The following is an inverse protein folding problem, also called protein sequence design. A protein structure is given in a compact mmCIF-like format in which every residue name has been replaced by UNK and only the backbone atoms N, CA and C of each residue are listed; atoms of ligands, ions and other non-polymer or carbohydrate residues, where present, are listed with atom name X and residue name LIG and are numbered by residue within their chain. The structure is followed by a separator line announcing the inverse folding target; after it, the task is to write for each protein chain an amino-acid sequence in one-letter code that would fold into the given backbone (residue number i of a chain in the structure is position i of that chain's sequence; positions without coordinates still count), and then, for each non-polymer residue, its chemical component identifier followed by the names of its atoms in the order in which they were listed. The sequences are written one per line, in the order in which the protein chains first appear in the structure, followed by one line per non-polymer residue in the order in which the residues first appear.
data_IF_917865933703
#
_entry.id   IF_917865933703
#
_cell.length_a   1.000
_cell.length_b   1.000
_cell.length_c   1.000
_cell.angle_alpha   90.00
_cell.angle_beta   90.00
_cell.angle_gamma   90.00
#
_symmetry.space_group_name_H-M   'P 1'
#
loop_
_entity.id
_entity.type
_entity.pdbx_description
1 polymer ?
#
# COMPACT_ATOMS: atom_id res chain seq x y z
N UNK A 1 74.69 -21.69 -29.42
CA UNK A 1 73.36 -21.75 -29.06
C UNK A 1 72.60 -20.76 -28.63
N UNK A 2 73.33 -19.72 -28.30
CA UNK A 2 72.37 -18.41 -28.00
C UNK A 2 72.42 -17.86 -29.12
N UNK A 3 72.99 -17.73 -30.45
CA UNK A 3 73.11 -17.18 -31.16
C UNK A 3 71.69 -17.20 -32.07
N UNK A 4 70.83 -18.60 -32.21
CA UNK A 4 69.84 -18.60 -32.74
C UNK A 4 68.50 -18.50 -32.22
N UNK A 5 68.87 -18.73 -30.49
CA UNK A 5 67.83 -17.80 -30.01
C UNK A 5 67.01 -16.37 -30.13
N UNK A 6 68.64 -15.45 -30.37
CA UNK A 6 68.04 -14.20 -30.16
C UNK A 6 67.67 -13.97 -32.20
N UNK A 7 67.73 -15.04 -32.94
CA UNK A 7 67.55 -14.86 -33.99
C UNK A 7 65.81 -14.93 -34.58
N UNK A 8 65.03 -16.05 -33.71
CA UNK A 8 63.53 -16.30 -33.53
C UNK A 8 62.83 -15.64 -32.78
N UNK A 9 63.27 -14.66 -31.59
CA UNK A 9 62.82 -13.62 -31.16
C UNK A 9 62.24 -12.46 -32.06
N UNK A 10 63.62 -11.56 -32.61
CA UNK A 10 63.75 -10.46 -33.79
C UNK A 10 62.14 -11.13 -34.63
N UNK A 11 62.03 -12.24 -35.34
CA UNK A 11 61.32 -12.70 -36.30
C UNK A 11 59.26 -12.95 -35.88
N UNK A 12 59.55 -13.07 -34.84
CA UNK A 12 58.43 -13.28 -34.43
C UNK A 12 57.51 -11.54 -33.82
N UNK A 13 58.39 -10.32 -33.31
CA UNK A 13 58.33 -9.21 -33.02
C UNK A 13 57.30 -8.92 -34.18
N UNK A 14 57.91 -9.07 -36.03
CA UNK A 14 57.32 -7.85 -36.88
C UNK A 14 55.93 -8.28 -37.37
N UNK A 15 55.26 -9.49 -37.17
CA UNK A 15 53.98 -9.62 -37.40
C UNK A 15 53.23 -9.41 -36.46
N UNK A 16 53.23 -9.38 -35.41
CA UNK A 16 52.29 -9.09 -33.94
C UNK A 16 52.11 -7.76 -33.61
N UNK A 17 53.22 -6.99 -33.69
CA UNK A 17 53.18 -5.44 -33.60
C UNK A 17 52.11 -4.78 -34.65
N UNK A 18 51.70 -5.41 -35.90
CA UNK A 18 50.37 -4.19 -36.47
C UNK A 18 49.25 -4.70 -36.27
N UNK A 19 48.67 -6.25 -36.07
CA UNK A 19 47.46 -6.31 -35.02
C UNK A 19 47.56 -6.10 -34.46
N UNK A 20 48.21 -5.64 -32.85
CA UNK A 20 47.95 -5.00 -31.52
C UNK A 20 47.61 -3.51 -32.08
N UNK A 21 47.97 -3.16 -33.12
CA UNK A 21 47.98 -1.86 -33.40
C UNK A 21 46.74 -1.82 -33.88
N UNK A 22 45.89 -2.67 -34.83
CA UNK A 22 44.76 -2.17 -35.23
C UNK A 22 43.60 -2.74 -34.51
N UNK A 23 44.16 -3.52 -33.40
CA UNK A 23 43.00 -4.12 -32.32
C UNK A 23 42.98 -2.49 -31.50
N UNK A 24 43.59 -1.98 -31.37
CA UNK A 24 43.87 -0.60 -30.23
C UNK A 24 43.39 0.63 -31.05
N UNK A 25 43.73 0.66 -32.90
CA UNK A 25 42.57 1.50 -33.52
C UNK A 25 40.84 1.38 -33.57
N UNK A 26 40.93 -0.03 -33.12
CA UNK A 26 39.32 -0.64 -33.44
C UNK A 26 38.92 -0.38 -32.11
N UNK A 27 39.65 -0.21 -30.95
CA UNK A 27 39.02 0.29 -29.46
C UNK A 27 39.05 1.78 -29.30
N UNK A 28 39.42 2.28 -30.01
CA UNK A 28 39.40 4.07 -30.44
C UNK A 28 37.84 4.30 -31.09
N UNK A 29 37.62 3.67 -31.65
CA UNK A 29 36.22 4.42 -32.63
C UNK A 29 34.99 3.50 -31.64
N UNK A 30 35.29 3.17 -31.04
CA UNK A 30 33.75 2.21 -30.37
C UNK A 30 33.41 3.96 -29.47
N UNK A 31 33.44 4.78 -29.04
CA UNK A 31 33.20 6.07 -28.12
C UNK A 31 32.40 7.45 -29.42
N UNK A 32 31.51 6.75 -30.01
CA UNK A 32 30.38 8.00 -30.95
C UNK A 32 29.60 7.99 -29.38
N UNK A 33 29.51 9.12 -29.03
CA UNK A 33 28.49 9.73 -28.03
C UNK A 33 27.37 10.50 -28.83
N UNK A 34 26.30 9.34 -29.22
CA UNK A 34 25.46 10.43 -29.78
C UNK A 34 24.87 11.65 -28.57
N UNK A 35 25.00 13.07 -29.36
CA UNK A 35 24.56 14.11 -28.40
C UNK A 35 23.15 13.78 -28.34
N UNK A 36 22.64 13.75 -27.03
CA UNK A 36 21.43 13.12 -26.78
C UNK A 36 20.65 14.97 -26.63
N UNK A 37 20.01 14.96 -27.44
CA UNK A 37 19.11 17.08 -27.32
C UNK A 37 18.92 16.87 -26.21
N UNK A 38 19.23 17.55 -25.54
CA UNK A 38 19.05 18.06 -24.65
C UNK A 38 18.10 18.89 -24.27
N UNK A 39 16.62 18.25 -24.39
CA UNK A 39 15.17 18.49 -24.35
C UNK A 39 14.84 19.72 -23.03
N UNK A 40 14.54 20.31 -23.23
CA UNK A 40 14.21 21.76 -22.02
C UNK A 40 13.34 21.70 -21.27
N UNK A 41 13.32 20.33 -20.67
CA UNK A 41 12.28 19.89 -20.27
C UNK A 41 12.16 21.22 -18.51
N UNK A 42 11.16 21.94 -18.35
CA UNK A 42 10.91 22.49 -17.40
C UNK A 42 10.78 21.62 -16.20
N UNK A 43 11.51 21.09 -15.77
CA UNK A 43 11.63 20.08 -14.67
C UNK A 43 11.16 20.80 -13.05
N UNK A 44 9.86 20.25 -12.94
CA UNK A 44 9.28 20.88 -12.11
C UNK A 44 8.67 19.78 -10.71
N UNK A 45 9.78 19.53 -9.55
CA UNK A 45 9.92 18.62 -8.31
C UNK A 45 8.35 18.28 -8.02
N UNK A 46 7.45 18.91 -7.74
CA UNK A 46 6.18 18.89 -7.17
C UNK A 46 5.38 18.10 -7.83
N UNK A 47 5.27 18.44 -9.68
CA UNK A 47 4.52 17.63 -10.38
C UNK A 47 5.45 16.45 -11.31
N UNK A 48 6.96 16.18 -11.03
CA UNK A 48 7.14 15.34 -11.99
C UNK A 48 7.97 14.15 -10.75
N UNK A 49 7.63 12.77 -11.18
CA UNK A 49 7.61 11.66 -10.56
C UNK A 49 9.14 11.13 -10.79
N UNK A 50 9.67 10.78 -9.54
CA UNK A 50 11.16 9.83 -9.74
C UNK A 50 11.03 8.71 -10.55
N UNK A 51 10.06 7.74 -9.97
CA UNK A 51 10.09 6.57 -10.53
C UNK A 51 8.42 6.21 -10.89
N UNK A 52 7.91 5.85 -11.92
CA UNK A 52 6.93 4.94 -12.38
C UNK A 52 6.90 3.38 -12.46
N UNK A 53 6.25 2.32 -12.19
CA UNK A 53 5.69 1.08 -12.48
C UNK A 53 4.25 0.93 -12.35
N UNK A 54 4.63 -0.51 -13.46
CA UNK A 54 2.95 -0.53 -13.83
C UNK A 54 2.71 -2.26 -13.62
N UNK A 55 1.09 -2.51 -13.17
CA UNK A 55 1.45 -3.59 -13.24
C UNK A 55 1.86 -4.39 -12.12
N UNK A 56 1.89 -3.70 -10.32
CA UNK A 56 2.17 -3.71 -9.54
C UNK A 56 2.01 -4.84 -8.89
N UNK A 57 3.14 -6.12 -8.88
CA UNK A 57 2.11 -7.05 -7.62
C UNK A 57 3.63 -7.12 -6.33
N UNK A 58 3.66 -6.73 -5.32
CA UNK A 58 4.54 -6.94 -4.22
C UNK A 58 4.48 -7.17 -3.15
N UNK A 59 5.39 -7.57 -3.02
CA UNK A 59 5.19 -8.48 -1.27
C UNK A 59 6.41 -7.49 -0.19
N UNK A 60 5.70 -7.28 0.63
CA UNK A 60 6.60 -6.63 1.87
C UNK A 60 6.90 -7.26 3.08
N UNK A 61 8.26 -7.48 3.53
CA UNK A 61 8.05 -8.46 4.25
C UNK A 61 9.03 -7.53 5.39
N UNK A 62 8.80 -7.82 6.93
CA UNK A 62 9.58 -7.42 7.77
C UNK A 62 9.79 -8.36 8.48
N UNK A 63 11.60 -8.08 8.94
CA UNK A 63 12.25 -9.43 9.73
C UNK A 63 12.05 -10.66 9.20
N UNK A 64 11.99 -11.01 7.71
CA UNK A 64 12.09 -11.60 7.27
C UNK A 64 10.74 -12.60 7.32
N UNK A 65 9.97 -11.99 7.62
CA UNK A 65 8.68 -12.38 7.72
C UNK A 65 7.41 -11.58 6.38
N UNK A 66 6.60 -12.13 5.13
CA UNK A 66 5.73 -11.80 4.90
C UNK A 66 4.50 -10.78 5.64
N UNK A 67 4.31 -9.89 5.65
CA UNK A 67 3.26 -8.88 5.99
C UNK A 67 2.17 -8.53 5.76
N UNK A 68 2.47 -8.32 3.90
CA UNK A 68 1.38 -7.72 3.01
C UNK A 68 1.99 -7.60 1.69
N UNK A 69 0.78 -7.73 1.01
CA UNK A 69 0.77 -7.93 -0.43
C UNK A 69 -0.04 -6.34 -0.63
N UNK A 70 0.62 -6.00 -1.76
CA UNK A 70 0.27 -4.69 -2.52
C UNK A 70 0.12 -5.03 -3.91
N UNK A 71 -1.13 -4.54 -4.45
CA UNK A 71 -2.05 -4.97 -5.91
C UNK A 71 -1.71 -3.26 -6.84
N UNK A 72 -1.42 -3.04 -7.63
CA UNK A 72 -1.93 -1.40 -8.24
C UNK A 72 -1.55 -1.69 -9.60
N UNK A 73 -2.57 -1.06 -10.40
CA UNK A 73 -2.44 -0.98 -11.92
C UNK A 73 -0.88 0.09 -12.30
N UNK A 74 -0.79 1.19 -11.44
CA UNK A 74 0.18 2.33 -10.99
C UNK A 74 1.00 2.73 -10.09
N UNK A 75 2.03 2.67 -10.20
CA UNK A 75 2.76 3.66 -8.95
C UNK A 75 3.47 4.64 -9.00
N UNK A 76 3.25 5.80 -8.61
CA UNK A 76 4.24 6.77 -8.98
C UNK A 76 4.98 7.40 -7.83
N UNK A 77 6.05 7.81 -7.59
CA UNK A 77 7.08 7.90 -6.52
C UNK A 77 7.12 9.65 -6.96
N UNK A 78 6.64 9.84 -6.23
CA UNK A 78 7.48 11.62 -6.26
C UNK A 78 8.42 12.36 -5.06
N UNK A 79 9.58 11.18 -5.05
CA UNK A 79 10.82 11.43 -4.36
C UNK A 79 11.25 12.75 -3.96
N UNK A 80 11.48 13.61 -4.95
CA UNK A 80 11.90 15.04 -4.85
C UNK A 80 11.36 15.57 -4.74
N UNK A 81 9.36 16.00 -4.20
CA UNK A 81 8.73 17.34 -3.58
C UNK A 81 9.34 17.12 -2.57
N UNK A 82 8.96 18.16 -2.06
CA UNK A 82 8.43 19.02 -0.79
C UNK A 82 8.71 17.96 0.49
N UNK A 83 7.36 17.39 0.19
CA UNK A 83 6.94 16.20 0.90
C UNK A 83 6.99 15.10 0.30
N UNK A 84 7.67 14.34 0.02
CA UNK A 84 8.00 12.76 -0.59
C UNK A 84 6.51 12.21 -0.46
N UNK A 85 6.09 11.45 -1.49
CA UNK A 85 4.92 10.94 -1.21
C UNK A 85 4.76 9.61 -2.92
N UNK A 86 4.01 8.87 -2.09
CA UNK A 86 3.47 7.91 -3.17
C UNK A 86 2.26 7.70 -3.58
N UNK A 87 2.03 7.96 -5.20
CA UNK A 87 0.42 8.06 -5.30
C UNK A 87 -0.03 7.00 -6.26
N UNK A 88 -0.99 6.53 -6.10
CA UNK A 88 -1.79 5.02 -6.71
C UNK A 88 -2.80 5.66 -7.46
N UNK A 89 -2.62 6.42 -8.42
CA UNK A 89 -4.07 6.33 -9.21
C UNK A 89 -5.37 5.56 -9.55
N UNK A 90 -4.96 4.81 -10.14
CA UNK A 90 -5.88 3.94 -10.43
C UNK A 90 -6.09 2.59 -9.68
N UNK A 91 -6.08 3.16 -8.03
CA UNK A 91 -6.52 1.66 -6.96
C UNK A 91 -5.70 1.36 -7.15
N UNK A 92 -5.35 1.03 -5.59
CA UNK A 92 -4.46 -0.35 -4.47
C UNK A 92 -5.72 -1.03 -4.18
N UNK A 93 -4.26 -2.10 -3.96
CA UNK A 93 -5.49 -3.25 -3.04
C UNK A 93 -4.22 -3.93 -2.38
N UNK A 94 -4.37 -4.07 -0.97
CA UNK A 94 -3.82 -4.49 -0.52
C UNK A 94 -4.43 -5.73 1.06
N UNK A 95 -3.78 -7.11 0.76
CA UNK A 95 -3.57 -7.92 2.01
C UNK A 95 -2.47 -7.52 3.03
N UNK A 96 -2.75 -8.09 4.14
CA UNK A 96 -2.15 -8.25 4.74
C UNK A 96 -2.31 -9.60 5.64
N UNK A 97 -1.04 -10.26 5.96
CA UNK A 97 -0.89 -11.87 6.34
C UNK A 97 0.00 -12.32 7.67
N UNK A 98 -0.86 -13.17 8.63
CA UNK A 98 -0.07 -13.21 9.68
C UNK A 98 1.15 -14.13 9.47
N UNK A 99 1.78 -14.71 10.52
CA UNK A 99 3.18 -15.50 10.28
C UNK A 99 3.03 -16.42 9.40
N UNK A 100 1.96 -17.26 9.40
CA UNK A 100 1.20 -18.75 8.79
C UNK A 100 1.34 -18.40 7.11
N UNK A 101 1.64 -16.76 7.12
CA UNK A 101 0.80 -16.60 5.31
C UNK A 101 -0.57 -16.57 5.14
N UNK A 102 -1.02 -16.38 5.91
CA UNK A 102 -2.61 -16.53 5.79
C UNK A 102 -3.45 -15.09 5.56
N UNK A 103 -4.36 -14.64 4.83
CA UNK A 103 -4.94 -13.26 4.64
C UNK A 103 -5.61 -13.14 6.45
N UNK A 104 -5.22 -12.15 6.80
CA UNK A 104 -6.33 -10.94 7.78
C UNK A 104 -7.12 -10.31 7.65
N UNK A 105 -6.65 -9.91 6.74
CA UNK A 105 -7.30 -8.53 6.34
C UNK A 105 -7.06 -7.81 4.99
N UNK A 106 -7.80 -7.31 4.56
CA UNK A 106 -7.55 -6.60 3.05
C UNK A 106 -8.09 -4.92 2.96
N UNK A 107 -7.70 -4.64 2.53
CA UNK A 107 -7.79 -2.84 2.16
C UNK A 107 -7.75 -2.73 0.32
N UNK A 108 -8.79 -1.94 0.02
CA UNK A 108 -9.50 -1.80 -1.45
C UNK A 108 -9.35 -0.39 -1.38
N UNK A 109 -9.15 0.73 -2.05
CA UNK A 109 -9.87 2.24 -2.56
C UNK A 109 -9.21 2.37 -4.30
N UNK A 110 -10.34 3.49 -4.76
CA UNK A 110 -9.84 4.18 -5.99
C UNK A 110 -8.59 4.34 -5.90
N UNK A 111 -8.10 5.38 -5.38
CA UNK A 111 -6.92 6.18 -5.08
C UNK A 111 -6.19 5.80 -3.92
N UNK A 112 -4.70 5.85 -3.57
CA UNK A 112 -3.84 6.01 -2.59
C UNK A 112 -3.23 6.81 -2.62
N UNK A 113 -2.41 7.53 -1.40
CA UNK A 113 -1.31 8.14 -1.36
C UNK A 113 -0.65 7.98 0.47
N UNK A 114 0.59 7.48 -0.31
CA UNK A 114 1.75 7.58 1.00
C UNK A 114 2.27 8.29 1.48
N UNK A 115 2.57 9.31 2.51
CA UNK A 115 3.35 10.29 3.33
C UNK A 115 4.64 9.53 3.65
N UNK A 116 5.81 9.27 2.90
CA UNK A 116 6.69 8.48 4.03
C UNK A 116 7.63 8.89 4.84
N UNK A 117 7.94 10.72 5.13
CA UNK A 117 8.02 11.11 6.18
C UNK A 117 7.12 11.47 7.66
N UNK A 118 5.57 11.22 6.79
CA UNK A 118 4.65 11.09 8.08
C UNK A 118 4.28 9.76 8.46
N UNK A 119 4.56 8.15 7.67
CA UNK A 119 4.50 7.02 7.80
C UNK A 119 2.31 7.63 7.63
N UNK A 120 1.98 7.89 6.85
CA UNK A 120 0.98 8.19 6.52
C UNK A 120 0.03 7.80 5.75
N UNK A 121 -0.75 7.08 5.49
CA UNK A 121 -1.72 6.86 4.36
C UNK A 121 -3.05 7.48 4.07
N UNK A 122 -3.62 7.75 3.06
CA UNK A 122 -4.39 8.44 2.59
C UNK A 122 -4.92 7.56 1.76
N UNK A 123 -6.54 6.79 1.73
CA UNK A 123 -6.91 6.06 0.79
C UNK A 123 -8.33 6.84 0.52
N UNK A 124 -8.80 7.17 -1.04
CA UNK A 124 -9.92 8.12 -1.26
C UNK A 124 -10.56 7.22 -2.16
N UNK A 125 -12.10 7.25 -2.30
CA UNK A 125 -12.85 7.09 -3.19
C UNK A 125 -13.23 5.06 -2.64
N UNK A 126 -14.22 4.93 -2.60
CA UNK A 126 -15.12 3.21 -2.43
C UNK A 126 -13.53 2.90 -1.21
N UNK A 127 -13.19 3.43 -0.37
CA UNK A 127 -12.64 2.43 0.72
C UNK A 127 -13.18 1.19 1.30
N UNK A 128 -12.88 0.47 1.08
CA UNK A 128 -13.25 -0.87 1.59
C UNK A 128 -12.05 -1.62 2.30
N UNK A 129 -12.62 -2.40 3.59
CA UNK A 129 -11.61 -2.84 4.84
C UNK A 129 -12.37 -4.16 4.93
N UNK A 130 -12.01 -5.33 4.60
CA UNK A 130 -12.20 -6.87 5.30
C UNK A 130 -11.24 -7.50 6.32
N UNK A 131 -11.94 -7.56 7.23
CA UNK A 131 -11.17 -8.50 8.66
C UNK A 131 -11.13 -9.51 8.60
N UNK A 132 -10.11 -10.29 9.13
CA UNK A 132 -10.82 -11.72 9.02
C UNK A 132 -11.84 -12.77 9.76
N UNK A 133 -12.18 -11.83 11.00
CA UNK A 133 -13.61 -12.21 11.22
C UNK A 133 -15.44 -11.84 10.39
N UNK A 134 -15.06 -11.22 9.19
CA UNK A 134 -15.51 -10.92 8.30
C UNK A 134 -16.43 -9.46 8.63
N UNK A 135 -15.97 -8.80 9.16
CA UNK A 135 -16.42 -7.29 9.66
C UNK A 135 -15.95 -6.53 8.34
N UNK A 136 -16.93 -5.75 7.21
CA UNK A 136 -16.92 -4.90 6.41
C UNK A 136 -16.66 -3.24 6.90
N UNK A 137 -15.99 -2.69 6.36
CA UNK A 137 -16.29 -1.38 6.74
C UNK A 137 -16.05 -0.61 5.15
N UNK A 138 -17.01 0.41 4.97
CA UNK A 138 -17.15 0.48 4.28
C UNK A 138 -17.06 2.31 4.35
N UNK A 139 -16.21 3.33 3.64
CA UNK A 139 -16.51 4.92 3.55
C UNK A 139 -15.62 5.29 2.31
N UNK A 140 -15.67 6.54 2.24
CA UNK A 140 -15.16 7.30 1.07
C UNK A 140 -13.63 7.89 0.93
N UNK A 141 -13.15 7.72 2.38
CA UNK A 141 -11.86 8.51 2.79
C UNK A 141 -11.36 8.02 3.85
N UNK A 142 -9.85 7.31 4.19
CA UNK A 142 -9.58 6.90 5.29
C UNK A 142 -7.86 7.41 5.19
N UNK A 143 -7.77 7.56 6.78
CA UNK A 143 -6.16 7.45 6.84
C UNK A 143 -5.39 6.68 8.21
N UNK A 144 -4.42 5.92 7.65
CA UNK A 144 -3.58 4.99 8.24
C UNK A 144 -2.20 5.92 8.51
N UNK A 145 -2.61 5.98 10.06
CA UNK A 145 -0.94 6.45 10.36
C UNK A 145 -0.69 5.31 11.27
N UNK A 146 0.61 5.15 10.09
CA UNK A 146 1.92 3.74 11.15
C UNK A 146 2.26 4.66 12.25
N UNK A 147 3.31 5.69 12.68
CA UNK A 147 3.61 6.20 13.18
C UNK A 147 2.92 6.10 15.24
N UNK A 148 1.42 6.39 14.58
CA UNK A 148 0.58 6.61 15.63
C UNK A 148 -0.51 5.50 15.97
N UNK A 149 0.23 4.57 15.08
CA UNK A 149 -0.67 2.93 15.21
C UNK A 149 -2.23 3.12 15.33
N UNK A 150 -2.78 4.31 14.12
CA UNK A 150 -4.28 4.43 14.39
C UNK A 150 -5.14 4.86 12.85
N UNK A 151 -5.97 4.28 12.70
CA UNK A 151 -6.98 4.51 11.38
C UNK A 151 -7.79 4.92 11.84
N UNK A 152 -8.06 6.26 10.96
CA UNK A 152 -9.36 7.02 11.37
C UNK A 152 -10.21 7.82 9.91
N UNK A 153 -11.42 8.14 10.16
CA UNK A 153 -11.77 8.94 9.39
C UNK A 153 -12.85 9.82 9.82
N UNK A 154 -13.00 10.66 9.09
CA UNK A 154 -14.14 11.90 9.32
C UNK A 154 -15.18 11.77 8.70
N UNK A 155 -15.71 10.98 7.54
CA UNK A 155 -16.48 10.77 6.41
C UNK A 155 -17.25 9.86 6.95
N UNK A 156 -18.86 9.75 6.35
CA UNK A 156 -19.64 8.57 6.65
C UNK A 156 -18.97 7.48 6.56
N UNK A 157 -19.00 6.42 7.39
CA UNK A 157 -18.52 5.16 7.82
C UNK A 157 -20.18 4.29 7.40
N UNK A 158 -19.75 2.91 6.96
CA UNK A 158 -21.03 1.47 7.13
C UNK A 158 -20.01 0.58 7.31
N UNK A 159 -20.20 -0.23 8.91
CA UNK A 159 -19.46 -1.46 9.24
C UNK A 159 -20.94 -2.59 9.17
N UNK A 160 -20.55 -3.35 8.18
CA UNK A 160 -21.47 -4.79 7.96
C UNK A 160 -20.73 -5.81 8.86
N UNK A 161 -21.11 -6.28 9.64
CA UNK A 161 -21.44 -7.40 10.64
C UNK A 161 -22.32 -8.84 10.33
N UNK A 162 -21.99 -9.94 10.62
CA UNK A 162 -22.84 -11.18 10.40
C UNK A 162 -24.69 -10.52 9.81
N UNK A 163 -24.54 -10.17 11.45
CA UNK A 163 -26.11 -9.75 11.67
C UNK A 163 -26.70 -8.34 12.02
N UNK A 164 -25.36 -6.99 12.02
CA UNK A 164 -25.64 -5.64 12.46
C UNK A 164 -24.94 -5.35 11.47
N UNK A 165 -25.66 -3.94 11.17
CA UNK A 165 -25.22 -2.72 10.28
C UNK A 165 -24.92 -1.60 11.07
N UNK A 166 -23.68 -0.96 11.29
CA UNK A 166 -23.62 0.22 12.26
C UNK A 166 -22.56 1.11 11.21
N UNK A 167 -23.85 2.60 10.91
CA UNK A 167 -23.04 3.48 10.44
C UNK A 167 -22.67 4.65 11.59
N UNK A 168 -22.18 5.73 10.74
CA UNK A 168 -21.52 7.06 11.64
C UNK A 168 -21.13 8.21 10.66
N UNK A 169 -20.97 8.87 11.69
CA UNK A 169 -20.16 10.01 11.10
C UNK A 169 -18.67 9.94 12.21
N UNK A 170 -17.59 9.84 11.60
CA UNK A 170 -15.87 9.72 12.43
C UNK A 170 -16.17 8.45 12.76
N UNK A 171 -14.90 7.78 12.24
CA UNK A 171 -14.23 6.70 12.53
C UNK A 171 -12.97 6.52 13.20
N UNK A 172 -12.74 6.36 13.94
CA UNK A 172 -11.41 6.01 14.92
C UNK A 172 -11.26 4.47 15.51
N UNK A 173 -9.65 4.32 15.22
CA UNK A 173 -9.34 2.77 15.50
C UNK A 173 -8.06 2.31 15.65
N UNK A 174 -7.62 1.51 16.35
CA UNK A 174 -6.24 0.98 16.67
C UNK A 174 -6.08 0.57 14.90
N UNK A 175 -4.64 0.12 14.96
CA UNK A 175 -4.07 -0.16 13.47
C UNK A 175 -4.58 -1.56 13.58
N UNK A 176 -5.04 -2.48 14.18
CA UNK A 176 -5.59 -3.80 14.14
C UNK A 176 -6.66 -3.98 13.75
N UNK A 177 -7.72 -2.75 14.09
CA UNK A 177 -9.00 -2.72 13.78
C UNK A 177 -10.24 -3.47 14.54
N UNK A 178 -9.23 -4.24 15.88
CA UNK A 178 -9.39 -4.52 17.05
C UNK A 178 -10.81 -3.82 18.11
N UNK A 179 -10.17 -2.61 18.21
CA UNK A 179 -11.03 -1.77 19.29
C UNK A 179 -11.56 -0.42 18.41
N UNK A 180 -12.72 -0.08 17.96
CA UNK A 180 -13.01 1.51 16.78
C UNK A 180 -13.87 2.19 18.11
N UNK A 181 -14.45 3.42 17.42
CA UNK A 181 -15.18 4.38 17.84
C UNK A 181 -15.83 4.70 16.76
N UNK A 182 -17.23 4.89 16.53
CA UNK A 182 -17.71 5.31 15.87
C UNK A 182 -18.58 7.12 16.49
N UNK A 183 -18.56 8.21 15.64
CA UNK A 183 -19.38 9.18 15.91
C UNK A 183 -20.52 9.05 15.57
N UNK A 184 -21.61 9.98 15.86
CA UNK A 184 -23.18 9.83 15.56
C UNK A 184 -23.45 8.69 14.81
N UNK A 185 -23.58 7.87 15.79
CA UNK A 185 -23.50 6.71 15.01
C UNK A 185 -25.08 6.16 15.36
N UNK A 186 -25.49 5.41 13.95
CA UNK A 186 -26.97 4.46 13.76
C UNK A 186 -26.70 3.22 14.27
N UNK A 187 -27.77 1.94 14.41
CA UNK A 187 -27.57 0.45 14.13
C UNK A 187 -28.98 0.25 14.08
N UNK A 188 -28.55 -0.60 13.27
CA UNK A 188 -29.75 -1.73 13.01
C UNK A 188 -29.13 -3.05 13.85
N UNK A 189 -30.39 -3.74 15.29
CA UNK A 189 -29.49 -4.74 15.80
C UNK A 189 -30.48 -5.62 15.93
N UNK A 190 -30.30 -6.99 15.40
CA UNK A 190 -30.86 -8.25 15.57
C UNK A 190 -31.87 -8.00 17.16
N UNK A 191 -33.24 -8.25 17.06
CA UNK A 191 -33.80 -7.75 18.76
C UNK A 191 -34.19 -9.67 19.12
N UNK A 192 -33.53 -10.17 19.97
CA UNK A 192 -33.91 -11.41 20.09
C UNK A 192 -35.23 -11.36 20.82
N UNK A 193 -36.59 -11.76 19.99
CA UNK A 193 -38.01 -11.65 20.38
C UNK A 193 -37.93 -13.10 22.34
N UNK A 194 -36.96 -13.69 22.29
CA UNK A 194 -36.56 -14.62 23.08
C UNK A 194 -37.06 -14.61 24.96
N UNK A 195 -37.25 -13.19 24.87
CA UNK A 195 -36.58 -12.43 26.75
C UNK A 195 -38.15 -11.74 26.90
N UNK A 196 -39.07 -11.59 25.54
CA UNK A 196 -40.48 -11.14 25.88
C UNK A 196 -41.61 -11.70 26.65
N UNK A 197 -41.43 -13.20 27.74
CA UNK A 197 -42.31 -13.27 28.55
C UNK A 197 -42.55 -13.09 29.71
N UNK A 198 -42.76 -11.73 29.65
CA UNK A 198 -43.54 -11.13 30.96
C UNK A 198 -43.87 -9.71 30.75
N UNK A 199 -44.84 -9.23 30.62
CA UNK A 199 -46.07 -8.05 31.01
C UNK A 199 -45.99 -7.72 29.33
N UNK A 200 -47.35 -8.19 29.11
CA UNK A 200 -48.29 -7.02 28.01
C UNK A 200 -48.88 -5.61 29.30
N UNK A 201 -48.90 -4.59 28.31
CA UNK A 201 -49.60 -3.89 28.12
C UNK A 201 -48.98 -2.46 27.22
N UNK A 202 -49.76 -2.22 25.99
CA UNK A 202 -50.50 -1.32 25.11
C UNK A 202 -49.27 -0.23 24.81
N UNK A 203 -48.39 -0.29 24.02
CA UNK A 203 -47.79 0.60 23.13
C UNK A 203 -47.25 0.48 21.83
N UNK A 204 -48.19 1.32 20.84
CA UNK A 204 -47.51 0.52 18.76
C UNK A 204 -46.12 0.64 19.08
N UNK A 205 -45.60 0.31 18.69
CA UNK A 205 -44.37 -0.07 18.26
C UNK A 205 -43.68 0.74 17.30
N UNK A 206 -43.87 2.26 17.03
CA UNK A 206 -42.79 3.00 16.42
C UNK A 206 -41.51 2.24 16.50
N UNK A 207 -40.83 1.84 15.45
CA UNK A 207 -39.09 1.91 15.56
C UNK A 207 -38.86 3.11 15.63
N UNK A 208 -38.52 3.13 16.75
CA UNK A 208 -37.59 4.46 17.45
C UNK A 208 -35.61 4.14 17.21
N UNK A 209 -35.25 5.08 16.23
CA UNK A 209 -34.13 4.87 15.79
C UNK A 209 -33.29 5.63 17.15
N UNK A 210 -32.76 4.62 17.89
CA UNK A 210 -32.02 5.85 18.74
C UNK A 210 -30.52 6.34 18.20
N UNK A 211 -30.58 7.93 18.66
CA UNK A 211 -29.44 8.40 17.91
C UNK A 211 -28.30 8.21 19.50
N UNK A 212 -27.46 7.81 19.35
CA UNK A 212 -26.21 7.61 20.03
C UNK A 212 -25.01 8.16 19.82
N UNK A 213 -24.86 9.41 20.58
CA UNK A 213 -23.54 10.21 20.62
C UNK A 213 -21.88 9.47 20.19
N UNK A 214 -22.34 8.81 20.46
CA UNK A 214 -20.51 7.96 20.35
C UNK A 214 -21.13 6.25 21.02
N UNK A 215 -20.33 5.16 20.30
CA UNK A 215 -20.57 4.01 20.64
C UNK A 215 -19.35 3.36 20.79
N UNK A 216 -18.68 3.14 21.72
CA UNK A 216 -17.17 2.29 21.52
C UNK A 216 -17.16 0.68 21.52
N UNK A 217 -16.79 0.25 20.16
CA UNK A 217 -16.53 -1.56 20.39
C UNK A 217 -15.46 -2.09 20.73
N UNK A 218 -14.74 -3.10 21.36
CA UNK A 218 -14.06 -3.65 21.48
C UNK A 218 -13.96 -5.22 21.47
N UNK A 219 -13.20 -5.91 20.45
CA UNK A 219 -13.23 -6.86 20.23
C UNK A 219 -12.82 -7.93 21.26
N UNK A 220 -12.73 -9.16 21.42
CA UNK A 220 -12.58 -10.12 22.33
C UNK A 220 -11.07 -10.67 21.71
N UNK A 221 -10.05 -11.54 21.77
CA UNK A 221 -9.06 -11.61 21.13
C UNK A 221 -9.73 -13.78 20.96
N UNK A 222 -9.50 -13.98 19.42
CA UNK A 222 -9.90 -15.46 19.90
C UNK A 222 -9.14 -16.00 20.63
N UNK A 223 -9.07 -17.04 21.75
CA UNK A 223 -8.23 -18.23 22.16
C UNK A 223 -8.20 -18.72 20.93
N UNK A 224 -6.78 -19.09 20.58
CA UNK A 224 -6.43 -20.33 19.78
C UNK A 224 -6.86 -21.60 20.66
N UNK A 225 -6.67 -22.32 19.69
CA UNK A 225 -6.81 -23.74 20.67
C UNK A 225 -5.86 -24.68 20.33
#
# INVERSE_FOLDING_TARGET
MLRRFIREIKNQSITTTPLVVVMLLLFAISCSEEKKEVVNVVYDPETSYTMKATEVNTLISDSGITRYRLEADTWLVFGKAKEPYWYFPEGIYVEKFDSLFNAEASIEADTAFFYDKKGLWRLVGHVEVKSLQGEQFSTSELFWNQKQEKIYSDKYIRIQQQEQIITGEGFESNQDMTRYKISNSKGVFPVDESSHSRQASDTLATSKMEKVDSITFSMKPIKER
#
